data_IF_798078034940
#
_entry.id   IF_798078034940
#
_cell.length_a   1.000
_cell.length_b   1.000
_cell.length_c   1.000
_cell.angle_alpha   90.00
_cell.angle_beta   90.00
_cell.angle_gamma   90.00
#
_symmetry.space_group_name_H-M   'P 1'
#
loop_
_entity.id
_entity.type
_entity.pdbx_description
1 polymer ?
2 non-polymer ?
#
# COMPACT_ATOMS: atom_id res chain seq x y z
N UNK A 78 28.83 -5.25 -7.68
CA UNK A 78 29.18 -6.69 -7.75
C UNK A 78 28.72 -7.37 -6.44
N UNK A 79 29.61 -7.48 -5.46
CA UNK A 79 29.22 -7.98 -4.11
C UNK A 79 28.04 -7.13 -3.62
N UNK A 80 28.19 -5.80 -3.63
CA UNK A 80 27.10 -4.93 -3.22
C UNK A 80 25.83 -5.22 -4.02
N UNK A 81 25.98 -5.40 -5.34
CA UNK A 81 24.82 -5.71 -6.17
C UNK A 81 24.21 -7.05 -5.78
N UNK A 82 25.04 -8.01 -5.41
CA UNK A 82 24.45 -9.33 -5.09
C UNK A 82 23.77 -9.23 -3.73
N UNK A 83 24.33 -8.42 -2.83
CA UNK A 83 23.63 -8.21 -1.57
C UNK A 83 22.29 -7.52 -1.77
N UNK A 84 22.24 -6.55 -2.68
CA UNK A 84 20.97 -5.90 -2.99
C UNK A 84 19.97 -6.92 -3.55
N UNK A 85 20.45 -7.79 -4.45
CA UNK A 85 19.58 -8.81 -5.02
C UNK A 85 19.10 -9.77 -3.94
N UNK A 86 19.98 -10.16 -3.01
CA UNK A 86 19.59 -11.05 -1.93
C UNK A 86 18.53 -10.39 -1.05
N UNK A 87 18.72 -9.12 -0.72
CA UNK A 87 17.74 -8.40 0.09
C UNK A 87 16.40 -8.35 -0.63
N UNK A 88 16.42 -8.06 -1.93
CA UNK A 88 15.17 -8.01 -2.68
C UNK A 88 14.49 -9.37 -2.73
N UNK A 89 15.26 -10.45 -2.88
CA UNK A 89 14.67 -11.79 -2.88
C UNK A 89 14.04 -12.12 -1.53
N UNK A 90 14.75 -11.78 -0.44
CA UNK A 90 14.20 -12.02 0.90
C UNK A 90 12.91 -11.24 1.09
N UNK A 91 12.92 -9.97 0.68
CA UNK A 91 11.71 -9.16 0.80
C UNK A 91 10.59 -9.76 -0.04
N UNK A 92 10.90 -10.20 -1.25
CA UNK A 92 9.88 -10.78 -2.12
C UNK A 92 9.23 -11.98 -1.45
N UNK A 93 10.04 -12.94 -1.00
CA UNK A 93 9.48 -14.15 -0.41
C UNK A 93 8.68 -13.82 0.85
N UNK A 94 9.27 -13.02 1.75
CA UNK A 94 8.60 -12.72 3.01
C UNK A 94 7.29 -11.99 2.76
N UNK A 95 7.32 -10.97 1.91
CA UNK A 95 6.11 -10.19 1.66
C UNK A 95 5.02 -11.02 1.00
N UNK A 96 5.38 -11.80 -0.02
CA UNK A 96 4.37 -12.62 -0.67
C UNK A 96 3.75 -13.61 0.30
N UNK A 97 4.58 -14.31 1.08
CA UNK A 97 4.06 -15.27 2.03
C UNK A 97 3.16 -14.59 3.07
N UNK A 98 3.63 -13.48 3.64
CA UNK A 98 2.87 -12.82 4.69
C UNK A 98 1.54 -12.29 4.18
N UNK A 99 1.53 -11.68 3.00
CA UNK A 99 0.30 -11.11 2.49
C UNK A 99 -0.68 -12.20 2.04
N UNK A 100 -0.13 -13.31 1.54
CA UNK A 100 -1.02 -14.46 1.21
C UNK A 100 -1.66 -14.94 2.51
N UNK A 101 -0.86 -15.07 3.56
CA UNK A 101 -1.37 -15.51 4.85
C UNK A 101 -2.46 -14.57 5.36
N UNK A 102 -2.24 -13.25 5.23
CA UNK A 102 -3.23 -12.30 5.68
C UNK A 102 -4.52 -12.44 4.90
N UNK A 103 -4.42 -12.57 3.58
CA UNK A 103 -5.63 -12.75 2.78
C UNK A 103 -6.37 -14.01 3.18
N UNK A 104 -5.64 -15.12 3.36
CA UNK A 104 -6.28 -16.38 3.74
C UNK A 104 -6.95 -16.27 5.09
N UNK A 105 -6.28 -15.64 6.07
CA UNK A 105 -6.85 -15.56 7.41
C UNK A 105 -8.08 -14.67 7.40
N UNK A 106 -8.07 -13.62 6.59
CA UNK A 106 -9.24 -12.75 6.51
C UNK A 106 -10.41 -13.49 5.84
N UNK A 107 -10.12 -14.32 4.84
CA UNK A 107 -11.19 -15.00 4.13
C UNK A 107 -11.67 -16.24 4.90
N UNK A 108 -10.88 -16.73 5.86
CA UNK A 108 -11.17 -18.02 6.47
C UNK A 108 -12.50 -18.02 7.23
N UNK A 109 -12.77 -17.00 8.03
CA UNK A 109 -13.90 -17.05 8.96
C UNK A 109 -14.77 -15.82 8.79
N UNK A 110 -16.06 -15.99 9.09
CA UNK A 110 -17.00 -14.87 9.05
C UNK A 110 -16.83 -13.94 10.25
N UNK A 111 -16.44 -14.50 11.40
CA UNK A 111 -16.17 -13.66 12.57
C UNK A 111 -15.02 -12.70 12.33
N UNK A 112 -14.19 -12.96 11.31
CA UNK A 112 -13.11 -12.06 10.92
C UNK A 112 -13.46 -11.24 9.69
N UNK A 113 -14.74 -11.17 9.33
CA UNK A 113 -15.19 -10.40 8.18
C UNK A 113 -15.73 -9.03 8.57
N UNK A 114 -15.15 -8.40 9.59
CA UNK A 114 -15.62 -7.08 10.02
C UNK A 114 -15.22 -6.02 9.00
N UNK A 115 -15.79 -4.82 9.18
CA UNK A 115 -15.57 -3.74 8.23
C UNK A 115 -14.10 -3.38 8.11
N UNK A 116 -13.38 -3.33 9.23
CA UNK A 116 -11.94 -3.07 9.18
C UNK A 116 -11.24 -4.17 8.40
N UNK A 117 -11.61 -5.42 8.65
CA UNK A 117 -10.98 -6.54 7.95
C UNK A 117 -11.22 -6.46 6.45
N UNK A 118 -12.37 -5.91 6.03
CA UNK A 118 -12.63 -5.78 4.60
C UNK A 118 -11.55 -4.95 3.94
N UNK A 119 -11.20 -3.80 4.52
CA UNK A 119 -10.17 -2.94 3.93
C UNK A 119 -8.78 -3.50 4.15
N UNK A 120 -8.56 -4.20 5.27
CA UNK A 120 -7.26 -4.87 5.47
C UNK A 120 -7.04 -5.89 4.37
N UNK A 121 -8.11 -6.58 3.94
CA UNK A 121 -7.99 -7.54 2.86
C UNK A 121 -7.48 -6.88 1.59
N UNK A 122 -8.04 -5.71 1.24
CA UNK A 122 -7.62 -5.02 0.03
C UNK A 122 -6.19 -4.51 0.15
N UNK A 123 -5.82 -4.00 1.33
CA UNK A 123 -4.44 -3.54 1.53
C UNK A 123 -3.46 -4.69 1.35
N UNK A 124 -3.74 -5.83 1.96
CA UNK A 124 -2.86 -6.99 1.80
C UNK A 124 -2.86 -7.50 0.36
N UNK A 125 -4.00 -7.44 -0.32
CA UNK A 125 -4.05 -7.83 -1.72
C UNK A 125 -3.14 -6.95 -2.57
N UNK A 126 -3.22 -5.64 -2.38
CA UNK A 126 -2.35 -4.73 -3.12
C UNK A 126 -0.89 -4.98 -2.80
N UNK A 127 -0.56 -5.22 -1.53
CA UNK A 127 0.81 -5.52 -1.16
C UNK A 127 1.31 -6.80 -1.84
N UNK A 128 0.49 -7.85 -1.86
CA UNK A 128 0.88 -9.09 -2.51
C UNK A 128 1.11 -8.87 -4.01
N UNK A 129 0.21 -8.13 -4.65
CA UNK A 129 0.37 -7.86 -6.08
C UNK A 129 1.64 -7.08 -6.35
N UNK A 130 1.93 -6.08 -5.52
CA UNK A 130 3.14 -5.27 -5.70
C UNK A 130 4.40 -6.03 -5.34
N UNK A 131 4.30 -7.12 -4.58
CA UNK A 131 5.46 -7.92 -4.23
C UNK A 131 5.72 -9.06 -5.21
N UNK A 132 4.69 -9.52 -5.92
CA UNK A 132 4.87 -10.67 -6.80
C UNK A 132 5.84 -10.40 -7.95
N UNK A 133 6.08 -9.14 -8.29
CA UNK A 133 6.92 -8.80 -9.42
C UNK A 133 8.39 -8.61 -9.05
N UNK A 134 8.73 -8.73 -7.77
CA UNK A 134 10.08 -8.47 -7.31
C UNK A 134 11.14 -9.39 -7.89
N UNK A 135 10.88 -10.67 -8.17
CA UNK A 135 11.93 -11.46 -8.81
C UNK A 135 12.33 -10.92 -10.18
N UNK A 136 11.35 -10.54 -11.00
CA UNK A 136 11.67 -9.88 -12.26
C UNK A 136 12.40 -8.56 -12.02
N UNK A 137 11.91 -7.76 -11.06
CA UNK A 137 12.49 -6.42 -10.82
C UNK A 137 13.91 -6.55 -10.25
N UNK A 138 14.26 -7.69 -9.68
CA UNK A 138 15.56 -7.85 -9.03
C UNK A 138 16.56 -8.56 -9.93
N UNK A 139 16.10 -9.47 -10.79
CA UNK A 139 17.03 -10.17 -11.68
C UNK A 139 17.73 -9.19 -12.60
N UNK A 140 17.13 -8.02 -12.84
CA UNK A 140 17.69 -7.07 -13.79
C UNK A 140 19.02 -6.52 -13.31
N UNK A 141 19.22 -6.40 -11.99
CA UNK A 141 20.45 -5.81 -11.48
C UNK A 141 21.69 -6.54 -11.96
N UNK A 142 21.59 -7.84 -12.26
CA UNK A 142 22.74 -8.64 -12.63
C UNK A 142 22.94 -8.75 -14.14
N UNK A 143 22.03 -8.21 -14.95
CA UNK A 143 22.15 -8.33 -16.40
C UNK A 143 22.00 -7.02 -17.16
N UNK A 144 21.22 -6.05 -16.67
CA UNK A 144 20.93 -4.87 -17.46
C UNK A 144 20.12 -5.16 -18.70
N UNK A 145 19.20 -6.12 -18.61
CA UNK A 145 18.41 -6.55 -19.76
C UNK A 145 17.05 -7.03 -19.26
N UNK A 146 16.07 -7.04 -20.17
CA UNK A 146 14.70 -7.43 -19.85
C UNK A 146 14.26 -8.54 -20.79
N UNK A 147 14.54 -9.81 -20.47
CA UNK A 147 14.10 -10.91 -21.34
C UNK A 147 12.68 -11.38 -21.09
N UNK A 148 12.04 -10.93 -20.00
CA UNK A 148 10.75 -11.49 -19.61
C UNK A 148 9.63 -11.21 -20.61
N UNK A 149 9.69 -10.06 -21.28
CA UNK A 149 8.65 -9.72 -22.29
C UNK A 149 7.99 -8.38 -21.99
N UNK A 150 7.55 -7.68 -23.03
CA UNK A 150 6.93 -6.34 -22.85
C UNK A 150 5.56 -6.50 -22.20
N UNK A 151 4.90 -7.64 -22.41
CA UNK A 151 3.60 -7.89 -21.71
C UNK A 151 3.89 -7.88 -20.21
N UNK A 152 4.87 -8.66 -19.77
CA UNK A 152 5.27 -8.65 -18.37
C UNK A 152 5.80 -7.30 -17.96
N UNK A 153 6.50 -6.60 -18.87
CA UNK A 153 6.90 -5.22 -18.58
C UNK A 153 5.67 -4.34 -18.33
N UNK A 154 4.66 -4.45 -19.19
CA UNK A 154 3.42 -3.73 -19.00
C UNK A 154 2.84 -4.01 -17.62
N UNK A 155 2.70 -5.29 -17.28
CA UNK A 155 2.06 -5.67 -16.02
C UNK A 155 2.86 -5.14 -14.83
N UNK A 156 4.18 -5.27 -14.87
CA UNK A 156 5.01 -4.84 -13.74
C UNK A 156 4.92 -3.33 -13.57
N UNK A 157 5.04 -2.59 -14.67
CA UNK A 157 5.01 -1.13 -14.58
C UNK A 157 3.65 -0.65 -14.11
N UNK A 158 2.57 -1.33 -14.54
CA UNK A 158 1.25 -0.96 -14.09
C UNK A 158 1.04 -1.30 -12.62
N UNK A 159 1.63 -2.40 -12.16
CA UNK A 159 1.56 -2.77 -10.74
C UNK A 159 2.25 -1.71 -9.88
N UNK A 160 3.42 -1.27 -10.32
CA UNK A 160 4.17 -0.28 -9.54
C UNK A 160 3.35 0.96 -9.26
N UNK A 161 2.40 1.29 -10.14
CA UNK A 161 1.58 2.48 -9.93
C UNK A 161 0.26 2.15 -9.25
N UNK A 162 -0.35 1.02 -9.62
CA UNK A 162 -1.59 0.60 -8.96
C UNK A 162 -1.39 0.45 -7.45
N UNK A 163 -0.19 0.05 -7.03
CA UNK A 163 0.04 -0.22 -5.61
C UNK A 163 -0.23 1.01 -4.76
N UNK A 164 0.40 2.14 -5.16
CA UNK A 164 0.31 3.43 -4.41
C UNK A 164 -1.14 3.85 -4.23
N UNK A 165 -1.93 3.86 -5.30
CA UNK A 165 -3.33 4.30 -5.27
C UNK A 165 -4.17 3.33 -4.46
N UNK A 166 -4.07 2.04 -4.74
CA UNK A 166 -4.88 1.07 -4.03
C UNK A 166 -4.65 1.16 -2.52
N UNK A 167 -3.39 1.14 -2.10
CA UNK A 167 -3.11 1.08 -0.67
C UNK A 167 -3.52 2.37 0.04
N UNK A 168 -3.16 3.53 -0.53
CA UNK A 168 -3.48 4.79 0.13
C UNK A 168 -4.99 5.00 0.19
N UNK A 169 -5.71 4.68 -0.89
CA UNK A 169 -7.16 4.83 -0.86
C UNK A 169 -7.80 3.86 0.12
N UNK A 170 -7.28 2.63 0.21
CA UNK A 170 -7.79 1.69 1.20
C UNK A 170 -7.59 2.23 2.62
N UNK A 171 -6.41 2.77 2.90
CA UNK A 171 -6.17 3.33 4.23
C UNK A 171 -7.07 4.52 4.52
N UNK A 172 -7.27 5.39 3.54
CA UNK A 172 -8.16 6.53 3.74
C UNK A 172 -9.58 6.07 4.03
N UNK A 173 -10.07 5.09 3.27
CA UNK A 173 -11.41 4.57 3.52
C UNK A 173 -11.50 3.93 4.90
N UNK A 174 -10.46 3.19 5.30
CA UNK A 174 -10.44 2.57 6.62
C UNK A 174 -10.48 3.61 7.73
N UNK A 175 -9.71 4.68 7.61
CA UNK A 175 -9.69 5.73 8.62
C UNK A 175 -10.99 6.52 8.64
N UNK A 176 -11.67 6.65 7.50
CA UNK A 176 -12.97 7.30 7.50
C UNK A 176 -14.01 6.41 8.17
N UNK A 177 -13.93 5.11 7.94
CA UNK A 177 -14.88 4.18 8.56
C UNK A 177 -14.82 4.27 10.08
N UNK A 178 -13.62 4.44 10.64
CA UNK A 178 -13.49 4.55 12.10
C UNK A 178 -14.26 5.75 12.62
N UNK A 179 -14.28 6.85 11.87
CA UNK A 179 -15.03 8.03 12.31
C UNK A 179 -16.51 7.73 12.41
N UNK A 180 -17.06 7.02 11.42
CA UNK A 180 -18.47 6.63 11.49
C UNK A 180 -18.69 5.72 12.70
N UNK A 181 -17.75 4.79 12.92
CA UNK A 181 -17.90 3.87 14.04
C UNK A 181 -17.91 4.61 15.37
N UNK A 182 -17.06 5.62 15.52
CA UNK A 182 -16.86 6.24 16.83
C UNK A 182 -17.84 7.39 17.05
N UNK A 183 -17.76 8.42 16.22
CA UNK A 183 -18.53 9.63 16.45
C UNK A 183 -19.99 9.53 16.04
N UNK A 184 -20.33 8.58 15.16
CA UNK A 184 -21.73 8.36 14.76
C UNK A 184 -22.09 6.88 14.88
N UNK A 185 -22.06 6.34 16.09
CA UNK A 185 -22.34 4.91 16.26
C UNK A 185 -23.76 4.52 15.91
N UNK A 186 -24.72 5.44 15.99
CA UNK A 186 -26.11 5.09 15.70
C UNK A 186 -26.25 4.64 14.25
N UNK A 187 -25.67 5.40 13.31
CA UNK A 187 -25.72 5.01 11.90
C UNK A 187 -24.51 4.21 11.48
N UNK A 188 -23.54 4.00 12.38
CA UNK A 188 -22.34 3.24 12.03
C UNK A 188 -22.70 1.84 11.59
N UNK A 189 -23.46 1.11 12.41
CA UNK A 189 -23.82 -0.26 12.08
C UNK A 189 -24.71 -0.32 10.85
N UNK A 190 -25.56 0.68 10.65
CA UNK A 190 -26.46 0.70 9.49
C UNK A 190 -25.69 0.91 8.19
N UNK A 191 -24.68 1.78 8.20
CA UNK A 191 -24.00 2.12 6.91
C UNK A 191 -22.71 1.33 6.71
N UNK A 192 -22.24 0.61 7.73
CA UNK A 192 -20.97 -0.10 7.63
C UNK A 192 -21.16 -1.60 7.41
N UNK A 193 -22.17 -2.00 6.67
CA UNK A 193 -22.34 -3.41 6.36
C UNK A 193 -21.17 -3.90 5.50
N UNK A 194 -20.77 -5.16 5.60
CA UNK A 194 -19.67 -5.65 4.76
C UNK A 194 -19.93 -5.48 3.27
N UNK A 195 -21.19 -5.51 2.84
CA UNK A 195 -21.50 -5.20 1.44
C UNK A 195 -21.07 -3.77 1.10
N UNK A 196 -21.35 -2.83 2.00
CA UNK A 196 -20.92 -1.44 1.77
C UNK A 196 -19.41 -1.33 1.80
N UNK A 197 -18.75 -2.09 2.68
CA UNK A 197 -17.29 -2.09 2.70
C UNK A 197 -16.72 -2.58 1.38
N UNK A 198 -17.29 -3.66 0.83
CA UNK A 198 -16.85 -4.16 -0.47
C UNK A 198 -17.14 -3.15 -1.57
N UNK A 199 -18.27 -2.44 -1.47
CA UNK A 199 -18.59 -1.41 -2.45
C UNK A 199 -17.55 -0.30 -2.41
N UNK A 200 -17.13 0.11 -1.19
CA UNK A 200 -16.08 1.18 -1.06
C UNK A 200 -14.72 0.56 -1.38
N UNK A 201 -14.62 -0.76 -1.43
CA UNK A 201 -13.34 -1.32 -1.91
C UNK A 201 -13.37 -1.17 -3.43
N UNK A 202 -14.50 -1.48 -4.07
CA UNK A 202 -14.68 -1.44 -5.53
C UNK A 202 -14.47 -0.02 -6.05
N UNK A 203 -15.07 0.96 -5.36
CA UNK A 203 -14.91 2.36 -5.78
C UNK A 203 -13.46 2.80 -5.70
N UNK A 204 -12.74 2.39 -4.65
CA UNK A 204 -11.30 2.61 -4.59
C UNK A 204 -10.62 2.05 -5.83
N UNK A 205 -11.01 0.82 -6.22
CA UNK A 205 -10.40 0.19 -7.38
C UNK A 205 -10.66 1.01 -8.64
N UNK A 206 -11.89 1.51 -8.82
CA UNK A 206 -12.20 2.28 -10.02
C UNK A 206 -11.37 3.57 -10.04
N UNK A 207 -11.34 4.27 -8.90
CA UNK A 207 -10.63 5.55 -8.88
C UNK A 207 -9.14 5.34 -9.15
N UNK A 208 -8.57 4.28 -8.57
CA UNK A 208 -7.17 3.97 -8.84
C UNK A 208 -6.96 3.61 -10.31
N UNK A 209 -7.87 2.81 -10.88
CA UNK A 209 -7.75 2.42 -12.28
C UNK A 209 -7.78 3.64 -13.18
N UNK A 210 -8.52 4.68 -12.78
CA UNK A 210 -8.64 5.89 -13.60
C UNK A 210 -7.29 6.54 -13.87
N UNK A 211 -6.28 6.27 -13.06
CA UNK A 211 -4.94 6.83 -13.27
C UNK A 211 -3.93 5.72 -13.41
N UNK A 212 -4.38 4.47 -13.32
CA UNK A 212 -3.49 3.33 -13.50
C UNK A 212 -3.52 2.74 -14.89
N UNK A 213 -4.71 2.67 -15.49
CA UNK A 213 -4.83 2.09 -16.82
C UNK A 213 -3.98 2.83 -17.86
N UNK A 214 -3.93 4.16 -17.87
CA UNK A 214 -3.00 4.84 -18.80
C UNK A 214 -1.57 4.40 -18.63
N UNK A 215 -1.15 4.05 -17.42
CA UNK A 215 0.22 3.62 -17.21
C UNK A 215 0.51 2.33 -17.99
N UNK A 216 -0.37 1.35 -17.90
CA UNK A 216 -0.20 0.14 -18.69
C UNK A 216 -0.31 0.44 -20.18
N UNK A 217 -1.26 1.31 -20.60
CA UNK A 217 -1.47 1.64 -22.03
C UNK A 217 -0.31 2.43 -22.64
N UNK A 218 0.50 3.09 -21.85
CA UNK A 218 1.70 3.75 -22.35
C UNK A 218 2.98 3.07 -21.92
N UNK A 219 2.91 1.94 -21.23
CA UNK A 219 4.10 1.21 -20.80
C UNK A 219 4.50 0.22 -21.89
N UNK A 220 5.72 0.34 -22.38
CA UNK A 220 6.24 -0.57 -23.40
C UNK A 220 7.76 -0.53 -23.36
N UNK A 221 8.37 -1.63 -23.82
CA UNK A 221 9.82 -1.75 -23.78
C UNK A 221 10.45 -0.95 -24.91
N UNK A 222 11.68 -0.51 -24.67
CA UNK A 222 12.48 0.21 -25.66
C UNK A 222 13.68 -0.66 -26.05
N UNK A 223 13.79 -0.95 -27.34
CA UNK A 223 14.88 -1.80 -27.84
C UNK A 223 16.18 -0.99 -27.97
N UNK A 224 16.79 -0.73 -26.83
CA UNK A 224 18.04 0.03 -26.82
C UNK A 224 19.17 -0.78 -27.44
N UNK A 225 20.20 -0.08 -27.90
CA UNK A 225 21.33 -0.75 -28.52
C UNK A 225 22.05 -1.68 -27.55
N UNK A 226 22.24 -1.24 -26.31
CA UNK A 226 22.91 -2.05 -25.31
C UNK A 226 22.11 -3.28 -24.93
N UNK A 227 20.92 -3.05 -24.36
CA UNK A 227 20.06 -4.15 -23.97
C UNK A 227 18.63 -3.64 -23.90
N UNK A 228 17.68 -4.53 -24.21
CA UNK A 228 16.27 -4.15 -24.18
C UNK A 228 15.89 -3.74 -22.76
N UNK A 229 15.09 -2.68 -22.66
CA UNK A 229 14.70 -2.12 -21.38
C UNK A 229 13.20 -1.88 -21.35
N UNK A 230 12.66 -1.82 -20.13
CA UNK A 230 11.23 -1.60 -19.90
C UNK A 230 11.06 -0.23 -19.27
N UNK A 231 10.27 0.64 -19.92
CA UNK A 231 10.07 2.00 -19.45
C UNK A 231 8.70 2.49 -19.94
N UNK A 232 8.27 3.61 -19.35
CA UNK A 232 7.06 4.27 -19.80
C UNK A 232 7.34 5.18 -20.99
N UNK A 233 6.27 5.58 -21.67
CA UNK A 233 6.37 6.49 -22.80
C UNK A 233 5.22 7.48 -22.73
N UNK A 234 5.46 8.68 -23.24
CA UNK A 234 4.44 9.72 -23.27
C UNK A 234 4.70 10.65 -24.46
N UNK A 235 3.65 11.35 -24.87
CA UNK A 235 3.74 12.27 -26.01
C UNK A 235 3.99 13.69 -25.53
N UNK A 238 6.75 14.21 -24.21
CA UNK A 238 6.59 13.40 -23.00
C UNK A 238 6.89 14.22 -21.75
N UNK A 239 7.25 15.49 -21.93
CA UNK A 239 7.57 16.34 -20.79
C UNK A 239 6.32 16.79 -20.05
N UNK A 240 5.17 16.79 -20.72
CA UNK A 240 3.96 17.30 -20.10
C UNK A 240 3.22 16.22 -19.32
N UNK A 241 2.83 15.14 -19.99
CA UNK A 241 2.03 14.11 -19.34
C UNK A 241 2.83 13.35 -18.29
N UNK A 242 4.13 13.17 -18.50
CA UNK A 242 4.96 12.49 -17.52
C UNK A 242 4.93 13.19 -16.18
N UNK A 243 4.81 14.53 -16.18
CA UNK A 243 4.69 15.28 -14.93
C UNK A 243 3.24 15.44 -14.50
N UNK A 244 2.30 15.46 -15.44
CA UNK A 244 0.90 15.53 -15.08
C UNK A 244 0.49 14.31 -14.27
N UNK A 245 0.97 13.12 -14.66
CA UNK A 245 0.70 11.92 -13.87
C UNK A 245 1.31 12.03 -12.48
N UNK A 246 2.52 12.59 -12.39
CA UNK A 246 3.17 12.74 -11.09
C UNK A 246 2.36 13.66 -10.17
N UNK A 247 1.83 14.76 -10.73
CA UNK A 247 1.00 15.65 -9.93
C UNK A 247 -0.30 14.97 -9.54
N UNK A 248 -0.94 14.26 -10.48
CA UNK A 248 -2.17 13.54 -10.15
C UNK A 248 -1.95 12.44 -9.13
N UNK A 249 -0.71 11.96 -8.96
CA UNK A 249 -0.42 11.05 -7.87
C UNK A 249 -0.23 11.81 -6.57
N UNK A 250 0.69 12.79 -6.58
CA UNK A 250 1.03 13.48 -5.34
C UNK A 250 -0.18 14.19 -4.73
N UNK A 251 -1.15 14.57 -5.56
CA UNK A 251 -2.30 15.32 -5.07
C UNK A 251 -3.45 14.37 -4.76
N UNK A 252 -3.87 13.59 -5.76
CA UNK A 252 -5.08 12.79 -5.63
C UNK A 252 -4.83 11.49 -4.87
N UNK A 253 -3.58 11.17 -4.52
CA UNK A 253 -3.30 9.86 -3.95
C UNK A 253 -2.39 9.94 -2.72
N UNK A 254 -1.86 11.12 -2.40
CA UNK A 254 -1.13 11.25 -1.14
C UNK A 254 -1.74 12.31 -0.23
N UNK A 255 -1.85 13.53 -0.75
CA UNK A 255 -2.22 14.66 0.12
C UNK A 255 -3.70 14.61 0.47
N UNK A 256 -4.56 14.33 -0.51
CA UNK A 256 -5.98 14.22 -0.22
C UNK A 256 -6.28 13.10 0.77
N UNK A 257 -5.81 11.86 0.56
CA UNK A 257 -6.06 10.81 1.57
C UNK A 257 -5.44 11.12 2.92
N UNK A 258 -4.25 11.71 2.97
CA UNK A 258 -3.67 12.07 4.28
C UNK A 258 -4.54 13.11 4.98
N UNK A 259 -5.04 14.08 4.21
CA UNK A 259 -5.86 15.18 4.76
C UNK A 259 -7.19 14.63 5.24
N UNK A 260 -7.76 13.61 4.59
CA UNK A 260 -9.00 12.98 5.04
C UNK A 260 -8.74 12.16 6.30
N UNK A 261 -7.64 11.40 6.34
CA UNK A 261 -7.32 10.59 7.51
C UNK A 261 -7.16 11.50 8.73
N UNK A 262 -6.41 12.59 8.57
CA UNK A 262 -6.20 13.50 9.69
C UNK A 262 -7.51 14.14 10.13
N UNK A 263 -8.36 14.54 9.19
CA UNK A 263 -9.62 15.17 9.51
C UNK A 263 -10.53 14.24 10.29
N UNK A 264 -10.49 12.94 9.97
CA UNK A 264 -11.29 11.99 10.75
C UNK A 264 -10.68 11.73 12.12
N UNK A 265 -9.37 11.48 12.17
CA UNK A 265 -8.75 11.09 13.44
C UNK A 265 -8.74 12.23 14.44
N UNK A 266 -8.56 13.46 13.97
CA UNK A 266 -8.56 14.59 14.89
C UNK A 266 -9.86 14.77 15.63
N UNK A 267 -10.94 14.16 15.14
CA UNK A 267 -12.23 14.17 15.82
C UNK A 267 -12.53 12.88 16.54
N UNK A 268 -12.11 11.73 16.02
CA UNK A 268 -12.28 10.48 16.77
C UNK A 268 -11.48 10.51 18.07
N UNK A 269 -10.28 11.10 18.04
CA UNK A 269 -9.47 11.17 19.25
C UNK A 269 -10.18 11.98 20.34
N UNK A 270 -10.78 13.10 19.97
CA UNK A 270 -11.52 13.90 20.95
C UNK A 270 -12.79 13.21 21.40
N UNK A 271 -13.48 12.52 20.49
CA UNK A 271 -14.68 11.78 20.87
C UNK A 271 -14.36 10.59 21.77
N UNK A 272 -13.13 10.09 21.73
CA UNK A 272 -12.73 9.00 22.62
C UNK A 272 -12.59 9.48 24.06
N UNK A 273 -12.01 10.67 24.25
CA UNK A 273 -11.74 11.21 25.58
C UNK A 273 -12.97 11.90 26.16
N UNK A 274 -13.61 12.78 25.40
CA UNK A 274 -14.79 13.48 25.88
C UNK A 274 -15.95 12.54 26.17
N UNK A 275 -15.91 11.31 25.67
CA UNK A 275 -16.91 10.30 25.96
C UNK A 275 -16.26 9.25 26.84
N UNK A 276 -16.87 9.00 28.01
CA UNK A 276 -16.26 8.08 28.97
C UNK A 276 -16.20 6.66 28.41
N UNK A 277 -17.31 6.18 27.85
CA UNK A 277 -17.37 4.87 27.21
C UNK A 277 -18.14 5.00 25.92
N UNK A 278 -17.56 4.49 24.84
CA UNK A 278 -18.14 4.68 23.51
C UNK A 278 -19.25 3.68 23.22
N UNK A 279 -18.92 2.39 23.22
CA UNK A 279 -19.86 1.37 22.78
C UNK A 279 -20.72 0.87 23.93
N UNK A 280 -20.59 1.49 25.10
CA UNK A 280 -21.35 1.06 26.27
C UNK A 280 -20.67 -0.10 26.96
N UNK A 281 -20.75 -1.29 26.38
CA UNK A 281 -20.05 -2.43 26.93
C UNK A 281 -18.56 -2.15 27.02
N UNK A 282 -17.96 -2.43 28.17
CA UNK A 282 -16.54 -2.14 28.35
C UNK A 282 -15.68 -2.96 27.42
N UNK A 283 -16.01 -4.25 27.24
CA UNK A 283 -15.25 -5.08 26.31
C UNK A 283 -15.34 -4.55 24.89
N UNK A 284 -16.54 -4.16 24.47
CA UNK A 284 -16.72 -3.62 23.12
C UNK A 284 -15.95 -2.31 22.95
N UNK A 285 -15.97 -1.46 23.98
CA UNK A 285 -15.23 -0.20 23.91
C UNK A 285 -13.73 -0.45 23.81
N UNK A 286 -13.21 -1.41 24.59
CA UNK A 286 -11.80 -1.75 24.51
C UNK A 286 -11.45 -2.28 23.13
N UNK A 287 -12.30 -3.14 22.58
CA UNK A 287 -12.06 -3.66 21.23
C UNK A 287 -12.05 -2.53 20.21
N UNK A 288 -12.97 -1.57 20.35
CA UNK A 288 -12.99 -0.43 19.44
C UNK A 288 -11.71 0.38 19.54
N UNK A 289 -11.32 0.74 20.77
CA UNK A 289 -10.14 1.57 20.96
C UNK A 289 -8.85 0.83 20.58
N UNK A 290 -8.88 -0.50 20.50
CA UNK A 290 -7.71 -1.26 20.08
C UNK A 290 -7.66 -1.46 18.57
N UNK A 291 -8.81 -1.75 17.95
CA UNK A 291 -8.84 -1.89 16.50
C UNK A 291 -8.55 -0.55 15.84
N UNK A 292 -9.07 0.54 16.41
CA UNK A 292 -8.72 1.86 15.91
C UNK A 292 -7.23 2.15 16.08
N UNK A 293 -6.63 1.71 17.19
CA UNK A 293 -5.19 1.90 17.36
C UNK A 293 -4.41 1.12 16.32
N UNK A 294 -4.81 -0.12 16.01
CA UNK A 294 -4.12 -0.87 14.98
C UNK A 294 -4.28 -0.21 13.61
N UNK A 295 -5.48 0.29 13.32
CA UNK A 295 -5.70 0.96 12.04
C UNK A 295 -4.79 2.18 11.93
N UNK A 296 -4.72 2.97 13.00
CA UNK A 296 -3.85 4.14 13.00
C UNK A 296 -2.39 3.74 12.89
N UNK A 297 -1.99 2.65 13.53
CA UNK A 297 -0.59 2.21 13.45
C UNK A 297 -0.25 1.78 12.03
N UNK A 298 -1.13 1.04 11.38
CA UNK A 298 -0.90 0.64 9.99
C UNK A 298 -0.86 1.87 9.09
N UNK A 299 -1.74 2.83 9.34
CA UNK A 299 -1.76 4.04 8.53
C UNK A 299 -0.44 4.80 8.69
N UNK A 300 0.04 4.92 9.93
CA UNK A 300 1.29 5.62 10.17
C UNK A 300 2.47 4.87 9.57
N UNK A 301 2.44 3.54 9.61
CA UNK A 301 3.50 2.74 9.00
C UNK A 301 3.53 2.98 7.50
N UNK A 302 2.36 2.97 6.86
CA UNK A 302 2.31 3.24 5.43
C UNK A 302 2.80 4.64 5.11
N UNK A 303 2.40 5.62 5.91
CA UNK A 303 2.84 7.00 5.68
C UNK A 303 4.36 7.09 5.79
N UNK A 304 4.93 6.48 6.84
CA UNK A 304 6.38 6.53 7.02
C UNK A 304 7.08 5.85 5.85
N UNK A 305 6.55 4.71 5.40
CA UNK A 305 7.21 3.95 4.35
C UNK A 305 7.10 4.61 2.99
N UNK A 306 6.02 5.35 2.72
CA UNK A 306 5.74 5.83 1.38
C UNK A 306 6.00 7.32 1.20
N UNK A 307 6.02 8.11 2.27
CA UNK A 307 6.39 9.52 2.12
C UNK A 307 7.76 9.70 1.50
N UNK A 308 8.79 8.93 1.89
CA UNK A 308 10.10 9.12 1.24
C UNK A 308 10.06 8.99 -0.26
N UNK A 309 9.41 7.96 -0.79
CA UNK A 309 9.43 7.73 -2.24
C UNK A 309 8.62 8.80 -2.96
N UNK A 310 7.44 9.14 -2.45
CA UNK A 310 6.66 10.20 -3.09
C UNK A 310 7.42 11.52 -3.12
N UNK A 311 8.00 11.89 -1.96
CA UNK A 311 8.71 13.16 -1.87
C UNK A 311 9.93 13.15 -2.78
N UNK A 312 10.67 12.04 -2.83
CA UNK A 312 11.83 11.96 -3.70
C UNK A 312 11.42 12.05 -5.17
N UNK A 313 10.33 11.37 -5.54
CA UNK A 313 9.87 11.42 -6.92
C UNK A 313 9.52 12.85 -7.31
N UNK A 314 8.83 13.57 -6.42
CA UNK A 314 8.45 14.95 -6.73
C UNK A 314 9.70 15.83 -6.81
N UNK A 315 10.58 15.73 -5.82
CA UNK A 315 11.70 16.66 -5.71
C UNK A 315 12.72 16.44 -6.82
N UNK A 316 13.04 15.18 -7.13
CA UNK A 316 14.03 14.90 -8.17
C UNK A 316 13.63 15.56 -9.49
N UNK A 317 12.33 15.61 -9.78
CA UNK A 317 11.86 16.27 -10.99
C UNK A 317 11.84 17.79 -10.82
N UNK A 318 11.37 18.23 -9.65
CA UNK A 318 11.33 19.68 -9.35
C UNK A 318 12.72 20.33 -9.53
N UNK A 319 13.73 19.85 -8.80
CA UNK A 319 15.07 20.52 -8.85
C UNK A 319 16.08 19.70 -9.67
N UNK A 320 15.61 18.88 -10.61
CA UNK A 320 16.51 18.12 -11.51
C UNK A 320 17.78 17.71 -10.78
N UNK A 321 17.66 17.17 -9.57
CA UNK A 321 18.83 16.63 -8.86
C UNK A 321 19.62 15.77 -9.84
N UNK A 322 20.92 16.02 -10.02
CA UNK A 322 21.72 15.21 -10.94
C UNK A 322 22.14 13.89 -10.31
N UNK A 323 22.81 13.08 -11.12
CA UNK A 323 23.28 11.79 -10.66
C UNK A 323 24.41 11.95 -9.64
N UNK A 324 24.39 11.09 -8.62
CA UNK A 324 25.44 11.09 -7.60
C UNK A 324 25.35 9.77 -6.85
N UNK A 325 26.43 9.44 -6.13
CA UNK A 325 26.43 8.22 -5.33
C UNK A 325 25.37 8.27 -4.24
N UNK A 326 25.33 9.38 -3.49
CA UNK A 326 24.32 9.54 -2.45
C UNK A 326 22.92 9.55 -3.06
N UNK A 327 22.75 10.24 -4.19
CA UNK A 327 21.44 10.28 -4.84
C UNK A 327 20.97 8.87 -5.23
N UNK A 328 21.85 8.09 -5.86
CA UNK A 328 21.48 6.74 -6.28
C UNK A 328 21.17 5.87 -5.07
N UNK A 329 21.98 5.96 -4.02
CA UNK A 329 21.76 5.15 -2.83
C UNK A 329 20.42 5.52 -2.19
N UNK A 330 20.12 6.81 -2.10
CA UNK A 330 18.85 7.23 -1.51
C UNK A 330 17.67 6.77 -2.36
N UNK A 331 17.80 6.84 -3.69
CA UNK A 331 16.74 6.35 -4.56
C UNK A 331 16.49 4.87 -4.35
N UNK A 332 17.56 4.07 -4.32
CA UNK A 332 17.42 2.64 -4.09
C UNK A 332 16.80 2.36 -2.72
N UNK A 333 17.24 3.11 -1.70
CA UNK A 333 16.71 2.90 -0.35
C UNK A 333 15.22 3.23 -0.29
N UNK A 334 14.82 4.33 -0.94
CA UNK A 334 13.40 4.70 -0.94
C UNK A 334 12.55 3.64 -1.62
N UNK A 335 13.00 3.17 -2.80
CA UNK A 335 12.24 2.14 -3.50
C UNK A 335 12.18 0.87 -2.66
N UNK A 336 13.30 0.50 -2.04
CA UNK A 336 13.34 -0.71 -1.23
C UNK A 336 12.44 -0.60 -0.02
N UNK A 337 12.39 0.57 0.62
CA UNK A 337 11.50 0.75 1.77
C UNK A 337 10.03 0.68 1.34
N UNK A 338 9.70 1.33 0.22
CA UNK A 338 8.34 1.25 -0.27
C UNK A 338 7.92 -0.17 -0.58
N UNK A 339 8.86 -1.00 -1.06
CA UNK A 339 8.56 -2.43 -1.37
C UNK A 339 8.56 -3.24 -0.10
N UNK A 340 9.34 -2.84 0.90
CA UNK A 340 9.45 -3.59 2.15
C UNK A 340 8.25 -3.36 3.05
N UNK A 341 7.54 -2.25 2.84
CA UNK A 341 6.29 -2.02 3.57
C UNK A 341 5.35 -3.21 3.42
N UNK A 342 5.39 -3.84 2.23
CA UNK A 342 4.51 -4.96 1.95
C UNK A 342 4.77 -6.14 2.88
N UNK A 343 6.04 -6.42 3.16
CA UNK A 343 6.39 -7.50 4.09
C UNK A 343 6.43 -7.04 5.53
N UNK A 344 6.41 -5.72 5.77
CA UNK A 344 6.30 -5.22 7.14
C UNK A 344 4.87 -5.33 7.66
N UNK A 345 3.89 -5.14 6.78
CA UNK A 345 2.49 -5.18 7.23
C UNK A 345 2.17 -6.46 8.00
N UNK A 346 2.56 -7.65 7.53
CA UNK A 346 2.27 -8.87 8.32
C UNK A 346 2.82 -8.82 9.74
N UNK A 347 4.00 -8.24 9.94
CA UNK A 347 4.55 -8.11 11.29
C UNK A 347 3.63 -7.25 12.15
N UNK A 348 3.16 -6.13 11.59
CA UNK A 348 2.27 -5.27 12.35
C UNK A 348 0.97 -5.98 12.72
N UNK A 349 0.38 -6.70 11.76
CA UNK A 349 -0.83 -7.46 12.08
C UNK A 349 -0.57 -8.50 13.15
N UNK A 350 0.60 -9.16 13.07
CA UNK A 350 0.97 -10.18 14.08
C UNK A 350 1.21 -9.51 15.43
N UNK A 351 1.80 -8.31 15.45
CA UNK A 351 2.18 -7.69 16.75
C UNK A 351 1.10 -6.76 17.27
N UNK A 352 -0.06 -6.66 16.62
CA UNK A 352 -1.04 -5.68 17.04
C UNK A 352 -2.48 -6.17 17.02
N UNK A 353 -2.73 -7.47 16.92
CA UNK A 353 -4.10 -7.97 16.95
C UNK A 353 -4.11 -9.38 17.53
N UNK A 354 -4.97 -9.61 18.51
CA UNK A 354 -5.08 -10.94 19.11
C UNK A 354 -5.55 -11.97 18.09
N UNK A 355 -6.55 -11.63 17.26
CA UNK A 355 -7.06 -12.58 16.28
C UNK A 355 -5.98 -12.97 15.28
N UNK A 356 -5.31 -11.98 14.70
CA UNK A 356 -4.27 -12.28 13.73
C UNK A 356 -3.13 -13.06 14.37
N UNK A 357 -2.73 -12.68 15.59
CA UNK A 357 -1.64 -13.38 16.26
C UNK A 357 -2.00 -14.84 16.52
N UNK A 358 -3.22 -15.09 17.00
CA UNK A 358 -3.64 -16.46 17.26
C UNK A 358 -3.72 -17.26 15.97
N UNK A 359 -4.26 -16.67 14.90
CA UNK A 359 -4.40 -17.40 13.65
C UNK A 359 -3.05 -17.70 13.02
N UNK A 360 -2.09 -16.79 13.12
CA UNK A 360 -0.77 -17.02 12.52
C UNK A 360 -0.09 -18.24 13.12
N UNK A 361 -0.52 -18.70 14.30
CA UNK A 361 -0.02 -19.93 14.88
C UNK A 361 -0.97 -21.10 14.61
N UNK A 362 -2.27 -20.75 14.57
CA UNK A 362 -3.35 -21.78 14.32
C UNK A 362 -3.17 -22.44 12.94
N UNK A 363 -3.15 -21.63 11.88
CA UNK A 363 -2.95 -22.18 10.51
C UNK A 363 -1.49 -22.57 10.28
N UNK A 364 -0.55 -22.05 11.09
CA UNK A 364 0.84 -22.34 10.78
C UNK A 364 1.31 -23.65 11.37
N UNK A 365 0.71 -24.09 12.48
CA UNK A 365 1.09 -25.35 13.10
C UNK A 365 0.65 -26.52 12.23
X LIG B 1 7.89 4.33 -10.82
X LIG B 1 7.54 3.20 -9.85
X LIG B 1 8.87 2.96 -7.67
X LIG B 1 8.20 4.25 -7.27
X LIG B 1 7.23 4.78 -7.93
X LIG B 1 6.59 3.72 -8.75
X LIG B 1 6.48 2.60 -7.68
X LIG B 1 7.84 1.91 -7.31
X LIG B 1 7.88 1.59 -5.80
X LIG B 1 6.35 -0.03 -5.18
X LIG B 1 5.26 4.18 -9.25
X LIG B 1 6.58 6.17 -7.68
X LIG B 1 6.42 6.52 -6.37
X LIG B 1 5.87 7.74 -6.03
X LIG B 1 5.46 8.65 -6.97
X LIG B 1 5.60 8.38 -8.32
X LIG B 1 6.19 7.14 -8.65
X LIG B 1 10.15 3.12 -9.90
X LIG B 1 11.14 2.04 -9.97
X LIG B 1 10.99 0.70 -9.57
X LIG B 1 12.48 2.05 -10.46
X LIG B 1 12.41 -1.48 -9.50
X LIG B 1 13.19 -1.68 -8.22
X LIG B 1 8.88 2.63 -9.20
X LIG B 1 12.16 0.01 -9.81
X LIG B 1 13.06 0.86 -10.36
X LIG B 1 6.73 1.34 -5.19
X LIG B 1 8.91 1.52 -5.24
X LIG B 1 5.23 9.24 -9.28
#
# INVERSE_FOLDING_TARGET
DYKDDDDASIDMDSSAAPTNASNCTDALAYSSCSPAPSPGSWVNLSHLDGNLSDPCGPNRTDLGGRDSLCPPTGSPSMITAITIMALYSIVCVVGLFGNFLVMYVIVRYTKMKTATNIYIFNLALADALATSTLPFQSVNYLMGTWPFGTILCKIVISIDYYNMFTSIFTLCTMSVDRYIAVCHPVKALDFRTPRNAKIINVCNWILSSAIGLPVMFMATTKYRQGSIDCTLTFSHPTWYWENLLKICVFIFAFIMPVLIITVCYGLMILRLKSVRLLSGSREKDRNLRRITRMVLVVVAVFIVCWTPIHIYVIIKALVTIPETTFQTVSWHFCIALGYTNSCLNPVLYAFLDENFKRCFREFCIPTSSNIEQQNSTRIRQNTRDHPSTANTVDRTNHQLENLEAETAPLP
A1BNM C01 C02 C04 C05 C06 C07 C08 C09 C10 C12 C14 C15 C16 C17 C18 C19 C21 C22 C23 C24 C27 C28 C29 N03 N25 N26 O11 O13 O20
#
